data_IF_303995582870
#
_entry.id   IF_303995582870
#
_cell.length_a   1.000
_cell.length_b   1.000
_cell.length_c   1.000
_cell.angle_alpha   90.00
_cell.angle_beta   90.00
_cell.angle_gamma   90.00
#
_symmetry.space_group_name_H-M   'P 1'
#
loop_
_entity.id
_entity.type
_entity.pdbx_description
1 polymer ?
#
# COMPACT_ATOMS: atom_id res chain seq x y z
N UNK A 1 13.61 4.58 18.42
CA UNK A 1 14.96 4.12 17.44
C UNK A 1 14.59 5.01 16.17
N UNK A 2 15.51 5.31 15.86
CA UNK A 2 15.33 6.52 14.49
C UNK A 2 15.17 5.26 13.24
N UNK A 3 14.34 4.63 12.59
CA UNK A 3 14.62 4.09 11.34
C UNK A 3 14.64 4.81 10.20
N UNK A 4 15.11 4.43 9.49
CA UNK A 4 15.76 5.37 8.39
C UNK A 4 14.92 4.73 7.12
N UNK A 5 13.79 5.17 6.86
CA UNK A 5 13.18 4.78 5.73
C UNK A 5 13.32 5.31 4.28
N UNK A 6 13.46 4.59 3.04
CA UNK A 6 13.88 5.10 2.11
C UNK A 6 12.65 5.52 1.41
N UNK A 7 13.22 6.14 0.54
CA UNK A 7 11.92 7.23 -0.92
C UNK A 7 12.60 7.11 -1.41
N UNK A 8 11.75 6.75 -2.84
CA UNK A 8 11.46 6.58 -3.90
C UNK A 8 10.94 7.89 -4.74
N UNK A 9 11.25 8.55 -5.51
CA UNK A 9 10.56 9.61 -6.17
C UNK A 9 10.76 9.73 -7.54
N UNK A 10 9.03 10.05 -8.40
CA UNK A 10 9.52 9.77 -10.12
C UNK A 10 9.23 11.20 -9.92
N UNK A 11 9.59 11.82 -11.16
CA UNK A 11 10.15 13.57 -11.34
C UNK A 11 9.45 13.46 -13.10
N UNK A 12 9.53 14.14 -13.44
CA UNK A 12 10.17 14.51 -15.29
C UNK A 12 11.31 14.07 -15.56
N UNK A 13 11.73 14.53 -14.25
CA UNK A 13 13.83 14.25 -14.93
C UNK A 13 14.01 12.87 -14.50
N UNK A 14 13.21 12.23 -14.18
CA UNK A 14 13.58 10.84 -13.80
C UNK A 14 13.07 10.31 -12.06
N UNK A 15 13.66 8.86 -11.54
CA UNK A 15 13.69 8.24 -10.81
C UNK A 15 14.41 9.09 -9.79
N UNK A 16 14.30 9.36 -8.56
CA UNK A 16 15.29 9.96 -7.51
C UNK A 16 15.43 9.14 -6.25
N UNK A 17 15.96 8.79 -5.45
CA UNK A 17 15.87 8.11 -4.22
C UNK A 17 16.29 8.78 -2.77
N UNK A 18 16.30 8.59 -1.72
CA UNK A 18 17.01 9.70 -0.46
C UNK A 18 15.94 8.80 1.34
N UNK A 19 16.59 9.09 1.77
CA UNK A 19 15.99 9.09 2.96
C UNK A 19 14.74 9.82 3.53
N UNK A 20 13.89 9.42 4.35
CA UNK A 20 13.20 9.83 5.00
C UNK A 20 13.75 10.30 6.61
N UNK A 21 13.02 11.69 6.97
CA UNK A 21 13.60 11.33 8.54
C UNK A 21 11.81 11.02 8.91
N UNK A 22 12.11 10.31 10.08
CA UNK A 22 10.82 9.91 10.76
C UNK A 22 11.11 10.15 12.23
N UNK A 23 9.92 10.70 12.62
CA UNK A 23 9.97 11.54 13.77
C UNK A 23 8.31 10.72 14.16
N UNK A 24 8.55 10.49 15.76
CA UNK A 24 7.27 10.33 16.60
C UNK A 24 6.18 10.62 17.32
N UNK A 25 5.82 11.40 17.15
CA UNK A 25 4.42 11.93 17.96
C UNK A 25 3.13 11.71 18.69
N UNK A 26 3.18 11.18 19.70
CA UNK A 26 1.89 10.77 19.90
C UNK A 26 0.97 9.68 19.66
N UNK A 27 2.48 8.57 18.88
CA UNK A 27 1.96 7.34 18.12
C UNK A 27 1.96 7.46 16.88
N UNK A 28 1.78 8.69 16.38
CA UNK A 28 1.74 8.69 14.64
C UNK A 28 3.68 9.11 14.65
N UNK A 29 3.56 8.58 12.97
CA UNK A 29 4.84 8.44 12.87
C UNK A 29 4.81 9.69 11.55
N UNK A 30 5.96 10.84 11.69
CA UNK A 30 6.09 11.45 10.54
C UNK A 30 6.79 11.31 9.77
N UNK A 31 6.35 11.38 8.32
CA UNK A 31 7.79 11.11 7.63
C UNK A 31 7.71 12.61 7.32
N UNK A 32 9.00 12.65 6.65
CA UNK A 32 9.29 14.42 6.21
C UNK A 32 10.54 13.80 5.30
N UNK A 33 10.66 13.91 3.95
CA UNK A 33 11.51 13.62 2.99
C UNK A 33 12.03 15.11 2.34
N UNK A 34 12.88 16.02 1.75
CA UNK A 34 13.51 16.49 0.68
C UNK A 34 13.11 16.14 -0.25
N UNK A 35 12.35 16.44 -1.28
CA UNK A 35 11.79 16.05 -2.31
C UNK A 35 12.82 16.79 -3.63
N UNK A 36 13.06 16.29 -4.48
CA UNK A 36 13.52 17.39 -5.59
C UNK A 36 12.57 18.66 -6.35
N UNK A 37 13.57 19.15 -6.98
CA UNK A 37 12.47 20.22 -7.37
C UNK A 37 11.83 19.74 -8.82
N UNK A 38 10.62 19.90 -9.14
CA UNK A 38 10.54 19.64 -10.74
C UNK A 38 8.42 19.27 -10.14
N UNK A 39 8.24 18.45 -11.71
CA UNK A 39 7.21 17.99 -11.44
C UNK A 39 6.99 16.63 -10.62
N UNK A 40 5.97 16.29 -9.26
CA UNK A 40 6.54 15.21 -8.26
C UNK A 40 5.17 14.25 -9.42
N UNK A 41 5.34 12.63 -9.40
CA UNK A 41 4.79 11.93 -10.19
C UNK A 41 4.36 11.51 -9.18
N UNK A 42 4.52 10.73 -7.84
CA UNK A 42 4.80 9.72 -7.24
C UNK A 42 5.84 9.87 -6.22
N UNK A 43 5.29 9.35 -4.93
CA UNK A 43 6.40 9.56 -3.81
C UNK A 43 6.36 8.22 -3.17
N UNK A 44 7.16 7.07 -2.81
CA UNK A 44 7.04 5.69 -2.47
C UNK A 44 8.39 5.62 -1.15
N UNK A 45 7.29 5.57 0.08
CA UNK A 45 7.51 5.04 1.11
C UNK A 45 8.10 3.77 1.43
N UNK A 46 9.02 2.88 1.50
CA UNK A 46 9.32 1.37 2.09
C UNK A 46 9.44 1.37 3.82
N UNK A 47 8.71 0.81 4.26
CA UNK A 47 9.00 0.20 5.67
C UNK A 47 9.04 -1.49 5.43
N UNK A 48 10.25 -1.51 6.38
CA UNK A 48 10.70 -3.23 7.05
C UNK A 48 9.31 -3.50 7.93
N UNK A 49 8.49 -4.55 7.54
CA UNK A 49 7.20 -4.66 8.26
C UNK A 49 6.70 -6.00 8.43
N UNK A 50 7.24 -7.26 9.51
CA UNK A 50 6.57 -8.63 9.80
C UNK A 50 5.38 -8.51 10.10
N UNK A 51 4.48 -9.90 9.52
CA UNK A 51 3.50 -10.01 9.82
C UNK A 51 3.45 -11.52 10.54
N UNK A 52 3.20 -11.68 11.94
CA UNK A 52 3.21 -12.79 12.39
C UNK A 52 2.45 -13.90 12.55
N UNK A 53 2.47 -14.90 12.27
CA UNK A 53 1.87 -16.22 11.85
C UNK A 53 0.48 -15.95 12.32
N UNK A 54 0.02 -15.57 13.55
CA UNK A 54 -1.48 -15.40 14.14
C UNK A 54 -2.01 -13.76 14.03
N UNK A 55 -1.02 -13.15 13.18
CA UNK A 55 -1.96 -11.74 12.88
C UNK A 55 -2.66 -12.03 11.22
N UNK A 56 -3.78 -11.36 11.22
CA UNK A 56 -4.75 -10.45 10.49
C UNK A 56 -3.91 -9.37 9.38
N UNK A 57 -4.29 -9.20 8.22
CA UNK A 57 -3.86 -7.92 7.45
C UNK A 57 -4.97 -7.55 6.61
N UNK A 58 -5.99 -6.18 7.08
CA UNK A 58 -6.66 -5.84 6.46
C UNK A 58 -6.22 -4.91 5.87
N UNK A 59 -6.88 -4.73 4.22
CA UNK A 59 -6.82 -3.72 3.22
C UNK A 59 -7.46 -2.79 2.95
N UNK A 60 -7.70 -1.73 3.49
CA UNK A 60 -8.76 -1.01 2.82
C UNK A 60 -8.96 -0.61 1.37
N UNK A 61 -10.22 -1.22 0.39
CA UNK A 61 -10.44 -1.37 -0.87
C UNK A 61 -10.64 0.54 -1.17
N UNK A 62 -10.42 0.51 -2.09
CA UNK A 62 -10.99 1.99 -2.93
C UNK A 62 -11.97 2.46 -3.10
N UNK A 63 -13.35 1.00 -3.00
CA UNK A 63 -14.42 1.30 -3.39
C UNK A 63 -15.51 0.88 -2.12
N UNK A 64 -16.78 1.40 -1.78
CA UNK A 64 -16.96 0.73 -0.75
C UNK A 64 -17.71 -1.09 -0.99
N UNK A 65 -18.02 -1.46 -2.17
CA UNK A 65 -18.06 -2.84 -2.84
C UNK A 65 -16.82 -3.50 -3.22
N UNK A 66 -15.88 -2.87 -3.31
CA UNK A 66 -14.49 -3.79 -2.61
C UNK A 66 -13.91 -4.63 -1.93
N UNK A 67 -13.85 -5.92 -2.18
CA UNK A 67 -13.86 -7.54 -1.75
C UNK A 67 -12.50 -6.87 -0.75
N UNK A 68 -12.25 -6.64 0.61
CA UNK A 68 -11.33 -6.36 1.53
C UNK A 68 -11.58 -7.47 2.51
N UNK A 69 -11.26 -8.30 2.31
CA UNK A 69 -11.05 -9.29 3.91
C UNK A 69 -9.74 -8.83 4.65
N UNK A 70 -9.85 -9.92 5.93
CA UNK A 70 -8.51 -10.07 6.48
C UNK A 70 -8.11 -11.10 6.15
N UNK A 71 -6.85 -10.94 5.47
CA UNK A 71 -5.94 -12.01 4.98
C UNK A 71 -4.60 -12.30 6.47
N UNK A 72 -4.95 -13.74 6.18
CA UNK A 72 -2.97 -14.22 6.85
C UNK A 72 -1.77 -14.39 5.98
N UNK A 73 -0.94 -13.83 6.62
CA UNK A 73 0.27 -13.58 6.03
C UNK A 73 0.59 -15.07 4.35
N UNK A 74 0.15 -15.67 4.06
CA UNK A 74 -0.27 -16.28 2.92
C UNK A 74 -1.62 -16.14 2.37
N UNK A 75 -2.36 -15.48 2.74
CA UNK A 75 -3.61 -15.17 2.09
C UNK A 75 -3.30 -14.24 0.45
N UNK A 76 -4.22 -14.29 -0.16
CA UNK A 76 -4.17 -13.99 -1.43
C UNK A 76 -5.42 -13.06 -1.65
N UNK A 77 -5.48 -11.87 -2.26
CA UNK A 77 -6.42 -10.72 -2.50
C UNK A 77 -7.09 -11.15 -3.56
N UNK A 78 -8.38 -11.64 -4.09
CA UNK A 78 -8.71 -11.64 -5.41
C UNK A 78 -9.16 -10.63 -6.06
N UNK A 79 -8.54 -10.95 -6.93
CA UNK A 79 -8.39 -9.94 -8.18
C UNK A 79 -9.21 -10.08 -9.44
N UNK A 80 -9.62 -9.50 -10.39
CA UNK A 80 -10.27 -9.52 -11.34
C UNK A 80 -9.44 -11.05 -12.17
N UNK A 81 -8.44 -11.42 -12.07
CA UNK A 81 -7.61 -12.60 -12.53
C UNK A 81 -8.71 -13.50 -12.79
N UNK A 82 -9.69 -13.98 -11.73
CA UNK A 82 -10.38 -15.37 -11.86
C UNK A 82 -11.78 -14.62 -13.03
N UNK A 83 -11.87 -13.71 -13.39
CA UNK A 83 -12.92 -13.66 -14.10
C UNK A 83 -12.51 -13.76 -15.84
N UNK A 84 -13.66 -14.77 -16.41
CA UNK A 84 -12.96 -14.69 -17.53
C UNK A 84 -12.71 -13.78 -18.98
N UNK A 85 -11.45 -13.42 -20.03
CA UNK A 85 -11.20 -12.68 -20.29
C UNK A 85 -12.19 -11.71 -21.06
N UNK A 86 -12.93 -12.13 -21.90
CA UNK A 86 -13.88 -11.31 -22.43
C UNK A 86 -14.71 -10.58 -21.41
N UNK A 87 -15.35 -10.87 -19.96
CA UNK A 87 -15.77 -9.82 -19.71
C UNK A 87 -15.45 -8.85 -18.81
N UNK A 88 -14.16 -9.39 -18.47
CA UNK A 88 -12.82 -8.17 -18.29
C UNK A 88 -13.42 -6.88 -19.62
N UNK A 89 -12.95 -7.59 -20.43
CA UNK A 89 -13.02 -6.30 -22.18
C UNK A 89 -13.99 -6.08 -22.00
N UNK A 90 -15.21 -6.73 -22.01
CA UNK A 90 -16.49 -6.65 -22.13
C UNK A 90 -17.27 -5.21 -21.16
N UNK A 91 -16.48 -5.35 -20.43
CA UNK A 91 -16.74 -4.33 -18.97
C UNK A 91 -15.89 -3.51 -18.36
N UNK A 92 -14.89 -3.64 -19.30
CA UNK A 92 -13.50 -2.54 -19.44
C UNK A 92 -13.17 -2.93 -17.39
N UNK A 93 -13.33 -3.70 -17.28
CA UNK A 93 -12.76 -3.34 -15.14
C UNK A 93 -11.08 -3.35 -15.14
N UNK A 94 -10.10 -3.20 -16.03
CA UNK A 94 -8.93 -2.77 -16.20
C UNK A 94 -8.54 -1.35 -15.69
N UNK A 95 -10.13 -0.13 -16.20
CA UNK A 95 -10.22 0.68 -16.15
C UNK A 95 -10.82 1.59 -15.08
N UNK A 96 -11.39 0.68 -14.11
CA UNK A 96 -12.45 0.88 -13.11
C UNK A 96 -11.95 0.95 -11.40
N UNK A 97 -12.25 1.42 -10.62
CA UNK A 97 -12.13 1.30 -9.07
C UNK A 97 -10.03 0.65 -9.17
N UNK A 98 -9.62 -0.28 -8.10
CA UNK A 98 -8.78 -0.68 -7.52
C UNK A 98 -7.81 -0.85 -8.39
N UNK A 99 -8.20 -1.49 -9.34
CA UNK A 99 -7.85 -1.66 -11.13
C UNK A 99 -7.26 -1.13 -11.66
N UNK A 100 -7.03 0.05 -11.42
CA UNK A 100 -6.85 1.23 -11.91
C UNK A 100 -5.77 1.77 -11.43
N UNK A 101 -5.48 0.84 -10.39
CA UNK A 101 -4.04 1.68 -9.75
C UNK A 101 -3.61 0.94 -9.27
N UNK A 102 -3.76 -0.55 -9.41
CA UNK A 102 -3.08 -1.73 -8.91
C UNK A 102 -3.40 -3.02 -9.94
N UNK A 103 -1.87 -3.26 -10.03
CA UNK A 103 -2.22 -4.54 -11.25
C UNK A 103 -2.58 -5.77 -10.35
N UNK A 104 -3.25 -6.25 -11.65
CA UNK A 104 -3.95 -7.65 -10.89
C UNK A 104 -2.62 -8.40 -10.64
N UNK A 105 -3.60 -9.71 -10.00
CA UNK A 105 -2.67 -10.89 -9.80
C UNK A 105 -1.70 -10.91 -9.21
N UNK A 106 -2.20 -10.22 -7.72
CA UNK A 106 -1.23 -10.48 -6.74
C UNK A 106 -1.24 -12.32 -6.04
N UNK A 107 0.33 -12.60 -5.93
CA UNK A 107 0.99 -13.46 -5.12
C UNK A 107 -0.16 -14.24 -3.73
N UNK A 108 0.50 -15.23 -3.39
CA UNK A 108 0.30 -15.80 -2.18
C UNK A 108 1.25 -14.40 -0.75
N UNK A 109 0.43 -13.91 0.13
CA UNK A 109 1.13 -13.15 0.39
C UNK A 109 1.53 -11.49 0.41
N UNK A 110 0.66 -11.45 -1.05
CA UNK A 110 0.57 -9.90 -1.85
C UNK A 110 -0.70 -9.30 -1.03
N UNK A 111 -0.82 -8.39 -0.58
CA UNK A 111 -2.35 -7.62 -0.82
C UNK A 111 -1.83 -5.51 -1.33
N UNK A 112 -3.19 -5.01 -1.51
CA UNK A 112 -2.95 -4.36 -1.68
C UNK A 112 -4.17 -3.00 -0.96
N UNK A 113 -4.32 -1.87 -0.31
CA UNK A 113 -5.25 -0.93 -0.12
C UNK A 113 -4.92 0.36 -0.42
N UNK A 114 -6.02 1.53 0.60
CA UNK A 114 -5.82 2.88 -0.32
C UNK A 114 -6.49 3.28 1.26
N UNK A 115 -5.71 4.65 1.09
CA UNK A 115 -5.63 5.41 2.79
C UNK A 115 -5.30 4.71 4.24
N UNK A 116 -5.78 3.56 4.34
CA UNK A 116 -5.47 2.48 5.29
C UNK A 116 -5.23 1.17 5.24
N UNK A 117 -4.31 0.90 6.18
CA UNK A 117 -4.45 -0.77 6.72
C UNK A 117 -4.41 -1.14 8.04
N UNK A 118 -5.32 -2.05 8.76
CA UNK A 118 -4.69 -2.99 9.90
C UNK A 118 -3.60 -3.98 9.98
N UNK A 119 -3.25 -4.57 10.97
CA UNK A 119 -3.12 -6.18 11.96
C UNK A 119 -3.45 -6.05 12.49
N UNK A 120 -3.96 -7.24 12.39
CA UNK A 120 -4.70 -7.63 14.13
C UNK A 120 -4.25 -8.64 14.81
N UNK A 121 -3.93 -8.49 15.73
CA UNK A 121 -3.37 -9.98 16.60
C UNK A 121 -4.86 -9.77 17.76
N UNK A 122 -5.63 -11.01 17.96
CA UNK A 122 -6.27 -10.70 19.02
C UNK A 122 -7.39 -9.74 18.84
N UNK A 123 -6.95 -9.49 19.87
CA UNK A 123 -8.19 -7.70 20.27
C UNK A 123 -6.98 -6.56 20.36
N UNK A 124 -5.80 -6.60 19.35
CA UNK A 124 -4.31 -5.55 19.35
C UNK A 124 -4.27 -5.28 17.86
N UNK A 125 -4.35 -4.10 17.61
CA UNK A 125 -4.19 -3.47 16.05
C UNK A 125 -2.88 -2.60 16.23
N UNK A 126 -2.02 -2.69 15.06
CA UNK A 126 -1.03 -1.61 14.46
C UNK A 126 -1.92 -1.26 13.02
N UNK A 127 -2.24 -0.21 12.82
CA UNK A 127 -2.69 0.93 12.21
C UNK A 127 -1.29 1.58 11.13
N UNK A 128 -1.53 1.39 10.06
CA UNK A 128 -1.36 2.08 9.44
C UNK A 128 -2.24 2.91 8.32
N UNK A 129 -2.12 4.24 8.35
CA UNK A 129 -2.65 5.18 7.89
C UNK A 129 -2.22 6.20 7.06
N UNK A 130 -2.84 7.06 5.91
CA UNK A 130 -2.30 8.38 5.52
C UNK A 130 -2.86 9.17 6.51
N UNK A 131 -2.87 10.66 6.95
CA UNK A 131 -3.06 11.37 7.38
C UNK A 131 -3.33 12.68 6.59
N UNK A 132 -3.38 12.75 5.60
CA UNK A 132 -3.02 13.86 4.28
C UNK A 132 -3.51 13.46 3.26
N UNK A 133 -4.22 13.14 2.74
CA UNK A 133 -4.39 13.17 1.00
C UNK A 133 -4.67 14.15 0.43
N UNK A 134 -4.75 15.23 0.50
CA UNK A 134 -4.74 16.45 -0.35
C UNK A 134 -4.11 16.51 -1.57
N UNK A 135 -3.02 15.96 -1.56
CA UNK A 135 -2.17 16.27 -2.96
C UNK A 135 -2.29 15.11 -3.73
N UNK A 136 -2.82 13.79 -3.23
CA UNK A 136 -3.19 13.06 -3.74
C UNK A 136 -3.86 11.41 -3.56
N UNK A 137 -4.43 10.01 -3.67
CA UNK A 137 -4.25 9.09 -2.69
C UNK A 137 -2.97 8.14 -2.36
N UNK A 138 -2.85 7.40 -1.28
CA UNK A 138 -2.01 7.07 -0.74
C UNK A 138 -2.79 5.55 -0.95
N UNK A 139 -1.84 4.74 -1.69
CA UNK A 139 -1.61 3.09 -1.91
C UNK A 139 -0.80 2.37 -1.13
N UNK A 140 -1.12 1.74 0.11
CA UNK A 140 -0.79 0.81 0.40
C UNK A 140 -0.29 -0.57 0.11
N UNK A 141 0.82 -1.60 0.30
CA UNK A 141 0.93 -2.55 -0.75
C UNK A 141 1.73 -3.07 0.18
N UNK A 142 1.64 -4.75 0.38
CA UNK A 142 2.33 -5.52 1.55
C UNK A 142 2.85 -6.55 0.53
N UNK A 143 4.30 -7.02 1.24
CA UNK A 143 4.34 -8.54 0.48
C UNK A 143 5.11 -8.97 2.00
N UNK A 144 4.34 -10.21 1.71
CA UNK A 144 4.68 -11.11 3.54
C UNK A 144 6.27 -11.74 3.07
N UNK A 145 6.11 -12.13 2.02
CA UNK A 145 7.57 -12.88 1.45
C UNK A 145 8.79 -11.87 1.37
N UNK A 146 8.68 -10.01 1.66
CA UNK A 146 9.82 -9.84 1.65
C UNK A 146 9.51 -8.84 3.11
N UNK A 147 8.43 -9.02 3.89
CA UNK A 147 8.61 -8.15 4.29
C UNK A 147 8.17 -6.88 4.77
N UNK A 148 7.72 -6.60 3.71
CA UNK A 148 7.79 -5.07 3.31
C UNK A 148 6.38 -4.46 3.23
N UNK A 149 6.23 -3.24 3.62
CA UNK A 149 5.21 -2.21 3.50
C UNK A 149 5.94 -1.27 2.38
N UNK A 150 4.91 -1.20 1.81
CA UNK A 150 4.87 0.22 0.70
C UNK A 150 4.23 1.40 0.95
N UNK A 151 3.94 2.35 1.34
CA UNK A 151 3.33 3.71 1.10
C UNK A 151 3.71 4.03 -0.49
N UNK A 152 2.43 4.54 -1.04
CA UNK A 152 2.81 5.02 -2.40
C UNK A 152 1.81 6.37 -2.61
#
# INVERSE_FOLDING_TARGET
MTETLHWYAETSGGVQTGNCTVTENGGALHLTADLPAGTLKAVRAEMPWTMEADERLFMNGYQTWTYSPELDRNGKLRGTDHIPGFLRKKYSFDRYGDYHFAPYGHQKGQSHGFSYCYFRKGTQFRLVASLDEKPGYTILRYDSGKALLTLE
#
